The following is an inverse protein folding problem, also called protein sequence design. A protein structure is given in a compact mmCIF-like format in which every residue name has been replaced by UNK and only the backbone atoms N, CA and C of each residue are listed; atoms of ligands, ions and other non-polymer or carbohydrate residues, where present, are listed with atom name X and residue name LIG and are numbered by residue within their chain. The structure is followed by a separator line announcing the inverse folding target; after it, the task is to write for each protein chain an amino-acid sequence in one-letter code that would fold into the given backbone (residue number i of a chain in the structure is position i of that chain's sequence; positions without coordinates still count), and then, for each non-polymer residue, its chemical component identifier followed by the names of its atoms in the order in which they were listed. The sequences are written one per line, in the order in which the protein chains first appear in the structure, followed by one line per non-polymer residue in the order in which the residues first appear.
data_IF_697729319284
#
_entry.id   IF_697729319284
#
_cell.length_a   1.000
_cell.length_b   1.000
_cell.length_c   1.000
_cell.angle_alpha   90.00
_cell.angle_beta   90.00
_cell.angle_gamma   90.00
#
_symmetry.space_group_name_H-M   'P 1'
#
loop_
_entity.id
_entity.type
_entity.pdbx_description
1 polymer ?
#
# COMPACT_ATOMS: atom_id res chain seq x y z
N UNK A 1 2.46 -19.25 4.39
CA UNK A 1 2.32 -20.57 3.41
C UNK A 1 2.63 -21.79 4.23
N UNK A 2 2.27 -22.61 3.93
CA UNK A 2 2.46 -23.81 4.97
C UNK A 2 2.68 -25.19 4.46
N UNK A 3 2.96 -26.04 5.11
CA UNK A 3 3.02 -27.30 5.26
C UNK A 3 3.53 -27.88 6.54
N UNK A 4 2.41 -27.96 7.37
CA UNK A 4 2.57 -28.61 9.07
C UNK A 4 2.77 -30.18 8.71
N UNK A 5 4.20 -30.70 9.03
CA UNK A 5 4.43 -31.28 9.80
C UNK A 5 3.79 -30.58 11.48
N UNK A 6 3.13 -31.97 11.67
CA UNK A 6 3.11 -31.43 13.30
C UNK A 6 4.29 -31.37 13.95
N UNK A 7 4.98 -30.58 14.52
CA UNK A 7 5.95 -29.94 15.82
C UNK A 7 5.11 -29.48 16.77
N UNK A 8 4.10 -30.17 18.01
CA UNK A 8 4.01 -29.26 18.91
C UNK A 8 5.48 -28.76 19.39
N UNK A 9 5.93 -27.26 19.02
CA UNK A 9 6.55 -26.01 20.02
C UNK A 9 7.80 -26.76 21.43
N UNK A 10 6.70 -27.99 21.61
CA UNK A 10 7.69 -28.78 22.21
C UNK A 10 7.58 -30.43 21.78
N UNK A 11 9.16 -30.77 21.37
CA UNK A 11 9.13 -31.94 21.40
C UNK A 11 10.76 -31.79 21.55
N UNK A 12 11.98 -32.34 22.25
CA UNK A 12 12.96 -32.45 22.44
C UNK A 12 14.49 -32.87 21.07
N UNK A 13 15.78 -32.05 21.13
CA UNK A 13 16.83 -32.25 20.49
C UNK A 13 17.54 -33.70 21.26
N UNK A 14 17.47 -34.70 20.34
CA UNK A 14 18.66 -35.59 20.94
C UNK A 14 19.65 -34.46 21.22
N UNK A 15 20.69 -35.53 21.91
CA UNK A 15 21.97 -34.79 22.41
C UNK A 15 23.14 -34.54 21.29
N UNK A 16 23.27 -33.46 21.69
CA UNK A 16 24.49 -33.03 20.54
C UNK A 16 25.58 -33.08 21.22
N UNK A 17 26.58 -33.60 20.18
CA UNK A 17 28.27 -33.82 20.33
C UNK A 17 28.54 -32.50 20.44
N UNK A 18 29.51 -31.96 21.31
CA UNK A 18 30.51 -30.98 21.14
C UNK A 18 31.23 -30.96 20.11
N UNK A 19 31.60 -29.95 19.03
CA UNK A 19 32.39 -29.65 18.35
C UNK A 19 32.60 -27.69 18.18
N UNK A 20 33.65 -27.23 19.18
CA UNK A 20 34.05 -25.68 19.49
C UNK A 20 34.15 -25.88 17.95
N UNK A 21 34.13 -24.17 17.62
CA UNK A 21 34.41 -23.31 16.65
C UNK A 21 33.56 -22.21 16.78
N UNK A 22 34.86 -21.10 17.22
CA UNK A 22 34.82 -19.97 17.84
C UNK A 22 34.63 -19.06 16.09
N UNK A 23 33.60 -18.36 15.80
CA UNK A 23 33.65 -17.32 14.85
C UNK A 23 33.18 -15.76 15.57
N UNK A 24 34.22 -14.65 14.76
CA UNK A 24 34.71 -13.39 15.75
C UNK A 24 33.30 -12.88 15.86
N UNK A 25 33.59 -11.63 16.99
CA UNK A 25 32.94 -10.80 17.44
C UNK A 25 33.10 -9.35 16.20
N UNK A 26 31.84 -9.46 15.89
CA UNK A 26 32.13 -8.09 14.68
C UNK A 26 31.26 -7.16 16.17
N UNK A 27 32.42 -5.60 16.09
CA UNK A 27 32.21 -4.74 16.83
C UNK A 27 31.37 -3.90 16.76
N UNK A 28 30.29 -3.87 17.74
CA UNK A 28 29.19 -2.67 17.67
C UNK A 28 29.59 -1.28 17.45
N UNK A 29 29.43 -0.40 16.53
CA UNK A 29 29.80 0.62 16.30
C UNK A 29 28.90 1.51 17.20
N UNK A 30 28.67 2.17 18.34
CA UNK A 30 28.42 3.12 19.00
C UNK A 30 27.99 4.65 17.96
N UNK A 31 26.96 4.52 17.44
CA UNK A 31 26.87 5.87 16.74
C UNK A 31 26.09 7.23 17.98
N UNK A 32 26.55 7.93 18.22
CA UNK A 32 26.24 9.05 18.84
C UNK A 32 24.89 9.32 18.53
N UNK A 33 23.86 9.56 19.69
CA UNK A 33 22.41 10.38 19.69
C UNK A 33 22.60 11.78 19.52
N UNK A 34 21.94 11.88 17.73
CA UNK A 34 21.26 13.25 17.99
C UNK A 34 20.12 12.61 17.75
N UNK A 35 19.03 13.03 18.65
CA UNK A 35 17.77 12.83 18.81
C UNK A 35 16.94 13.54 17.96
N UNK A 36 16.63 13.19 16.79
CA UNK A 36 15.79 13.70 15.99
C UNK A 36 14.50 13.44 16.32
N UNK A 37 14.39 15.00 17.39
CA UNK A 37 12.80 15.41 17.32
C UNK A 37 11.85 15.47 16.22
N UNK A 38 10.59 13.63 16.67
CA UNK A 38 9.99 14.07 15.89
C UNK A 38 8.45 14.78 15.82
N UNK A 39 8.75 15.71 14.81
CA UNK A 39 8.19 16.71 14.28
C UNK A 39 6.81 15.94 13.91
N UNK A 40 5.83 16.14 14.65
CA UNK A 40 4.37 16.02 14.57
C UNK A 40 4.31 16.95 13.21
N UNK A 41 3.79 16.14 12.34
CA UNK A 41 3.83 16.79 11.15
C UNK A 41 2.78 17.60 11.09
N UNK A 42 3.27 19.05 11.73
CA UNK A 42 1.90 20.38 11.45
C UNK A 42 0.94 20.37 10.55
N UNK A 43 -0.54 19.69 10.93
CA UNK A 43 -1.69 20.25 9.91
C UNK A 43 -1.05 21.81 9.00
N UNK A 44 -0.82 21.69 8.33
CA UNK A 44 -1.08 23.67 8.05
C UNK A 44 -2.17 23.97 7.78
N UNK A 45 -1.95 25.57 8.57
CA UNK A 45 -3.24 25.90 8.70
C UNK A 45 -3.71 26.42 7.09
N UNK A 46 -4.48 26.30 6.02
CA UNK A 46 -5.11 26.06 4.89
C UNK A 46 -5.74 26.51 4.34
N UNK A 47 -6.57 27.48 3.63
CA UNK A 47 -7.66 28.46 2.76
C UNK A 47 -7.50 28.29 1.64
N UNK A 48 -8.56 27.33 0.87
CA UNK A 48 -8.93 26.80 -0.09
C UNK A 48 -9.69 28.24 -0.66
N UNK A 49 -9.05 28.76 -2.10
CA UNK A 49 -10.15 29.94 -2.83
C UNK A 49 -9.94 29.93 -3.98
N UNK A 50 -10.96 30.22 -5.10
CA UNK A 50 -10.40 30.42 -6.36
C UNK A 50 -9.65 30.71 -6.80
N UNK A 51 -8.67 30.84 -7.96
CA UNK A 51 -7.88 31.27 -8.46
C UNK A 51 -7.96 32.90 -9.55
N UNK A 52 -7.13 33.98 -9.27
CA UNK A 52 -7.64 35.34 -10.02
C UNK A 52 -6.29 35.32 -10.88
N UNK A 53 -6.22 36.07 -11.97
CA UNK A 53 -5.89 36.39 -12.74
C UNK A 53 -3.96 36.77 -12.62
N UNK A 54 -3.59 37.23 -11.06
CA UNK A 54 -2.72 37.74 -10.62
C UNK A 54 -2.12 36.80 -9.78
N UNK A 55 -2.73 35.18 -9.83
CA UNK A 55 -2.17 34.33 -9.13
C UNK A 55 -0.70 33.25 -10.33
N UNK A 56 -1.71 33.56 -11.76
CA UNK A 56 -1.04 33.25 -12.87
C UNK A 56 0.63 32.77 -12.64
N UNK A 57 1.01 33.93 -12.37
CA UNK A 57 2.61 33.68 -12.29
C UNK A 57 3.50 32.66 -10.95
N UNK A 58 2.64 32.75 -9.94
CA UNK A 58 2.52 31.98 -8.91
C UNK A 58 2.40 30.26 -9.28
N UNK A 59 1.35 30.69 -9.74
CA UNK A 59 0.70 28.83 -10.13
C UNK A 59 2.03 28.21 -10.88
N UNK A 60 2.43 29.33 -11.95
CA UNK A 60 3.70 28.21 -13.38
C UNK A 60 4.72 28.53 -11.92
N UNK A 61 5.08 29.13 -11.25
CA UNK A 61 6.35 28.54 -10.28
C UNK A 61 6.08 27.09 -9.99
N UNK A 62 4.68 26.88 -9.22
CA UNK A 62 4.63 25.70 -8.28
C UNK A 62 4.48 24.74 -9.53
N UNK A 63 3.82 25.18 -10.76
CA UNK A 63 4.11 23.81 -11.78
C UNK A 63 4.89 23.30 -12.05
N UNK A 64 6.13 24.15 -12.41
CA UNK A 64 7.65 23.82 -12.74
C UNK A 64 7.92 23.03 -11.83
N UNK A 65 8.04 23.09 -10.53
CA UNK A 65 8.93 22.90 -9.22
C UNK A 65 8.29 21.17 -9.00
N UNK A 66 6.69 21.08 -8.87
CA UNK A 66 6.47 20.36 -8.78
C UNK A 66 6.63 18.76 -9.56
N UNK A 67 6.73 19.69 -10.99
CA UNK A 67 7.56 18.38 -12.22
C UNK A 67 9.01 18.27 -12.49
N UNK A 68 9.90 19.41 -12.20
CA UNK A 68 10.90 19.77 -12.11
C UNK A 68 11.95 18.25 -12.65
N UNK A 69 11.57 16.99 -11.55
CA UNK A 69 12.36 15.83 -11.34
C UNK A 69 11.57 15.09 -11.98
N UNK A 70 10.19 15.00 -13.04
CA UNK A 70 9.52 14.35 -13.32
C UNK A 70 9.84 13.90 -15.05
N UNK A 71 10.31 12.64 -15.55
CA UNK A 71 10.65 12.58 -16.62
C UNK A 71 10.26 13.15 -18.42
N UNK A 72 8.99 13.39 -17.95
CA UNK A 72 8.23 14.45 -19.39
C UNK A 72 8.67 16.08 -18.73
N UNK A 73 8.70 16.59 -18.21
CA UNK A 73 9.25 17.77 -18.13
C UNK A 73 10.67 17.79 -18.57
N UNK A 74 11.55 16.84 -18.06
CA UNK A 74 12.61 17.43 -18.61
C UNK A 74 12.79 16.88 -19.64
N UNK A 75 12.69 15.77 -20.40
CA UNK A 75 11.99 15.33 -21.87
C UNK A 75 11.99 15.91 -22.59
N UNK A 76 11.12 16.85 -22.80
CA UNK A 76 9.64 17.75 -23.22
C UNK A 76 10.31 18.72 -23.32
N UNK A 77 11.31 19.37 -22.39
CA UNK A 77 11.65 20.47 -22.46
C UNK A 77 13.71 20.61 -22.03
N UNK A 78 14.12 19.97 -22.97
CA UNK A 78 15.79 19.70 -22.66
C UNK A 78 16.51 20.58 -22.66
N UNK A 79 16.13 21.61 -23.35
CA UNK A 79 16.97 22.85 -23.52
C UNK A 79 15.91 24.29 -22.96
N UNK A 80 14.90 24.07 -22.95
CA UNK A 80 13.85 25.47 -22.62
C UNK A 80 14.29 26.07 -21.16
N UNK A 81 14.73 27.42 -21.41
CA UNK A 81 15.18 28.32 -20.37
C UNK A 81 13.93 28.51 -19.41
N UNK A 82 14.71 28.24 -17.81
CA UNK A 82 14.09 28.35 -17.06
C UNK A 82 12.85 29.21 -16.98
N UNK A 83 12.87 30.25 -17.63
CA UNK A 83 12.26 31.96 -17.59
C UNK A 83 10.76 31.72 -19.26
N UNK A 84 11.71 31.18 -20.07
CA UNK A 84 10.77 30.32 -21.00
C UNK A 84 9.88 29.83 -20.53
N UNK A 85 10.09 28.21 -20.29
CA UNK A 85 9.21 27.72 -19.29
C UNK A 85 7.96 28.09 -18.39
N UNK A 86 8.75 29.57 -17.65
CA UNK A 86 7.81 30.34 -16.49
C UNK A 86 6.79 31.07 -17.07
N UNK A 87 7.52 31.59 -18.36
CA UNK A 87 5.95 32.89 -19.33
C UNK A 87 5.65 31.59 -20.03
N UNK A 88 5.71 30.69 -20.63
CA UNK A 88 4.79 29.69 -21.40
C UNK A 88 3.63 29.09 -20.12
N UNK A 89 4.32 28.72 -18.89
CA UNK A 89 3.22 28.23 -18.21
C UNK A 89 2.10 29.17 -17.56
N UNK A 90 2.99 30.58 -17.14
CA UNK A 90 2.14 31.83 -17.22
C UNK A 90 1.23 31.93 -17.30
N UNK A 91 1.14 31.51 -19.12
CA UNK A 91 0.24 32.25 -20.61
C UNK A 91 -1.15 31.14 -20.44
N UNK A 92 -0.64 30.10 -20.07
CA UNK A 92 -1.57 28.71 -20.15
C UNK A 92 -2.79 28.97 -18.56
N UNK A 93 -2.20 29.42 -17.48
CA UNK A 93 -2.96 29.32 -16.40
C UNK A 93 -3.44 30.75 -16.72
N UNK A 94 -2.69 31.82 -17.31
CA UNK A 94 -3.77 33.09 -17.91
C UNK A 94 -5.25 32.40 -18.69
N UNK A 95 -4.84 32.01 -19.90
CA UNK A 95 -5.80 31.62 -20.47
C UNK A 95 -6.80 30.63 -19.88
N UNK A 96 -6.10 29.93 -18.70
CA UNK A 96 -7.46 28.39 -18.36
C UNK A 96 -8.21 29.21 -17.65
N UNK A 97 -7.73 30.53 -16.65
CA UNK A 97 -8.89 31.32 -16.02
C UNK A 97 -9.91 31.94 -16.94
N UNK A 98 -9.30 32.32 -17.81
CA UNK A 98 -10.39 32.71 -18.82
C UNK A 98 -11.38 31.35 -19.48
N UNK A 99 -11.34 30.69 -18.86
CA UNK A 99 -11.88 29.54 -20.15
C UNK A 99 -13.36 28.99 -19.48
N UNK A 100 -14.17 29.37 -20.41
CA UNK A 100 -15.58 28.83 -19.42
C UNK A 100 -15.30 27.25 -19.14
N UNK A 101 -16.46 27.21 -17.69
CA UNK A 101 -16.57 25.86 -17.20
C UNK A 101 -15.45 25.18 -16.45
N UNK A 102 -14.42 25.46 -17.06
CA UNK A 102 -13.05 25.61 -15.80
C UNK A 102 -12.69 26.27 -14.60
N UNK A 103 -12.27 25.42 -13.26
CA UNK A 103 -12.94 26.41 -11.71
C UNK A 103 -11.13 25.71 -11.79
N UNK A 104 -10.28 26.79 -11.25
CA UNK A 104 -8.73 26.60 -10.75
C UNK A 104 -9.04 27.49 -9.51
N UNK A 105 -8.62 26.43 -8.52
CA UNK A 105 -8.34 26.45 -6.92
C UNK A 105 -6.88 26.49 -6.60
N UNK A 106 -6.73 27.54 -5.85
CA UNK A 106 -5.59 27.78 -5.12
C UNK A 106 -5.57 27.51 -3.31
N UNK A 107 -4.48 26.63 -2.57
CA UNK A 107 -4.03 26.51 -1.16
C UNK A 107 -3.55 27.44 -0.89
N UNK A 108 -3.68 28.62 0.28
CA UNK A 108 -3.15 29.38 0.72
C UNK A 108 -2.92 29.19 2.26
N UNK A 109 -1.66 29.03 2.53
CA UNK A 109 -0.67 28.46 3.75
C UNK A 109 -1.20 30.25 4.60
N UNK A 110 -2.00 30.22 5.59
CA UNK A 110 -2.60 31.24 5.97
C UNK A 110 -1.75 31.64 7.12
N UNK A 111 -0.23 31.28 7.49
CA UNK A 111 0.53 31.86 8.43
C UNK A 111 1.89 32.60 7.42
N UNK A 112 1.73 32.13 6.40
CA UNK A 112 2.40 32.50 5.45
C UNK A 112 2.17 33.75 4.31
N UNK A 113 0.94 33.40 3.94
CA UNK A 113 -0.72 34.06 2.87
C UNK A 113 0.22 33.37 1.27
N UNK A 114 1.13 32.35 1.47
CA UNK A 114 1.85 31.65 0.23
C UNK A 114 0.80 31.01 -0.58
N UNK A 115 0.53 30.88 -1.68
CA UNK A 115 0.27 29.93 -2.31
C UNK A 115 0.89 28.80 -2.05
N UNK A 116 0.61 28.07 -2.23
CA UNK A 116 1.46 26.07 -1.55
C UNK A 116 0.77 25.27 -2.82
N UNK A 117 -0.27 25.47 -3.30
CA UNK A 117 -0.51 24.68 -4.21
C UNK A 117 -1.88 24.76 -4.80
N UNK A 118 -2.40 24.24 -6.12
CA UNK A 118 -3.13 24.81 -7.14
C UNK A 118 -4.21 22.96 -7.57
N UNK A 119 -4.80 23.14 -7.97
CA UNK A 119 -5.72 22.74 -8.56
C UNK A 119 -6.97 22.89 -9.73
N UNK A 120 -7.18 22.28 -11.02
CA UNK A 120 -7.90 22.42 -12.15
C UNK A 120 -8.76 21.58 -12.31
N UNK A 121 -9.78 21.75 -12.46
CA UNK A 121 -10.90 21.35 -12.75
C UNK A 121 -11.94 21.35 -13.70
N UNK A 122 -12.48 20.74 -14.18
CA UNK A 122 -13.18 20.74 -15.94
C UNK A 122 -14.43 20.25 -15.82
N UNK A 123 -15.58 21.33 -15.52
CA UNK A 123 -17.33 20.69 -15.52
C UNK A 123 -18.15 20.81 -17.04
N UNK A 124 -18.47 19.80 -17.13
CA UNK A 124 -19.57 19.49 -18.20
C UNK A 124 -20.01 21.12 -17.96
N UNK A 125 -20.70 21.77 -19.58
CA UNK A 125 -21.45 22.14 -19.78
C UNK A 125 -22.61 22.91 -19.16
N UNK A 126 -23.61 21.88 -18.71
CA UNK A 126 -25.00 21.64 -18.36
C UNK A 126 -24.94 20.88 -16.50
N UNK A 127 -23.68 21.20 -15.86
CA UNK A 127 -23.70 21.23 -14.94
C UNK A 127 -23.18 22.38 -14.04
N UNK A 128 -23.46 23.40 -14.77
CA UNK A 128 -23.22 24.56 -14.04
C UNK A 128 -24.38 25.46 -13.37
N UNK A 129 -25.31 25.30 -13.40
CA UNK A 129 -26.84 25.74 -13.37
C UNK A 129 -27.23 25.93 -11.95
N UNK A 130 -26.61 25.55 -11.31
CA UNK A 130 -26.23 25.96 -9.97
C UNK A 130 -24.87 26.84 -8.86
N UNK A 131 -24.16 26.77 -9.64
CA UNK A 131 -23.23 27.06 -8.44
C UNK A 131 -22.56 29.11 -9.42
N UNK A 132 -22.90 29.00 -10.18
CA UNK A 132 -22.55 30.43 -11.09
C UNK A 132 -23.42 32.03 -11.30
N UNK A 133 -24.50 31.78 -9.86
CA UNK A 133 -24.90 33.03 -9.47
C UNK A 133 -24.16 34.26 -9.24
N UNK A 134 -22.85 34.42 -9.90
CA UNK A 134 -21.66 35.49 -9.13
C UNK A 134 -20.33 35.58 -10.17
N UNK A 135 -20.81 35.54 -11.39
CA UNK A 135 -19.49 35.87 -12.10
C UNK A 135 -20.40 35.99 -13.75
N UNK A 136 -20.43 37.20 -14.47
CA UNK A 136 -21.12 37.66 -15.56
C UNK A 136 -20.96 36.88 -16.63
N UNK A 137 -22.18 36.85 -17.31
CA UNK A 137 -21.93 36.63 -19.11
C UNK A 137 -20.80 37.94 -19.86
N UNK A 138 -20.28 37.20 -20.65
CA UNK A 138 -19.52 37.46 -22.04
C UNK A 138 -19.03 36.32 -22.21
N UNK A 139 -18.83 35.57 -23.65
CA UNK A 139 -18.49 35.50 -24.92
C UNK A 139 -18.67 34.29 -25.41
N UNK A 140 -19.68 34.45 -26.02
CA UNK A 140 -19.99 33.29 -27.50
C UNK A 140 -19.21 33.08 -28.73
N UNK A 141 -17.93 32.27 -29.11
CA UNK A 141 -17.74 32.10 -29.74
C UNK A 141 -16.18 30.92 -29.50
N UNK A 142 -16.09 30.79 -28.42
CA UNK A 142 -14.82 29.52 -28.56
C UNK A 142 -15.29 28.31 -28.47
N UNK A 143 -14.64 27.35 -29.52
CA UNK A 143 -14.93 26.13 -29.65
C UNK A 143 -13.79 25.69 -27.92
N UNK A 144 -14.77 24.41 -27.27
CA UNK A 144 -14.38 24.01 -26.24
C UNK A 144 -13.16 23.52 -26.25
N UNK A 145 -11.82 24.06 -26.69
CA UNK A 145 -10.21 23.79 -26.17
C UNK A 145 -10.53 22.29 -25.29
N UNK A 146 -10.01 21.35 -25.89
CA UNK A 146 -9.80 20.33 -25.49
C UNK A 146 -8.54 20.30 -23.64
N UNK A 147 -9.20 19.67 -22.88
CA UNK A 147 -8.55 19.89 -21.63
C UNK A 147 -7.01 19.05 -21.32
N UNK A 148 -6.69 18.08 -22.81
CA UNK A 148 -5.70 17.83 -22.83
C UNK A 148 -4.79 17.93 -24.34
N UNK A 149 -5.25 19.19 -24.66
CA UNK A 149 -4.87 19.61 -25.88
C UNK A 149 -3.57 20.26 -25.84
N UNK A 150 -2.85 19.95 -26.64
CA UNK A 150 -1.09 20.78 -26.59
C UNK A 150 -1.27 22.38 -26.28
N UNK A 151 -2.36 22.94 -26.62
CA UNK A 151 -2.59 24.45 -26.63
C UNK A 151 -2.22 25.38 -28.12
N UNK A 152 -3.03 26.53 -27.86
CA UNK A 152 -2.46 27.32 -29.36
C UNK A 152 -1.41 27.96 -28.99
N UNK A 153 -0.64 28.22 -27.67
CA UNK A 153 0.24 28.69 -27.90
C UNK A 153 1.18 28.72 -28.16
N UNK A 154 2.45 29.59 -28.94
CA UNK A 154 3.44 29.06 -29.27
C UNK A 154 4.41 28.79 -28.36
N UNK A 155 5.27 27.05 -28.60
CA UNK A 155 6.05 26.71 -27.96
C UNK A 155 7.62 27.14 -27.74
N UNK A 156 8.13 27.65 -26.53
CA UNK A 156 9.40 28.04 -26.79
C UNK A 156 10.45 26.95 -27.33
N UNK A 157 11.26 27.40 -27.94
CA UNK A 157 12.66 27.05 -28.61
C UNK A 157 13.33 25.94 -27.70
N UNK A 158 13.68 24.81 -28.42
CA UNK A 158 14.60 23.80 -27.36
C UNK A 158 13.42 22.96 -26.66
N UNK A 159 11.49 23.13 -27.18
CA UNK A 159 10.87 22.57 -26.64
C UNK A 159 10.94 20.88 -28.03
N UNK A 160 11.24 19.61 -27.08
CA UNK A 160 11.16 18.67 -28.12
C UNK A 160 9.24 18.26 -28.38
N UNK A 161 9.52 18.64 -29.58
CA UNK A 161 7.57 18.92 -30.16
C UNK A 161 7.50 17.00 -30.04
N UNK A 162 7.80 16.17 -30.62
CA UNK A 162 7.93 14.78 -30.48
C UNK A 162 7.37 14.34 -29.19
N UNK A 163 8.52 14.64 -28.58
CA UNK A 163 7.95 14.05 -26.88
C UNK A 163 6.42 14.62 -26.15
N UNK A 164 6.46 16.33 -26.82
CA UNK A 164 5.52 17.04 -26.11
C UNK A 164 4.01 16.79 -26.35
N UNK A 165 4.17 16.63 -27.61
CA UNK A 165 2.72 16.46 -28.73
C UNK A 165 2.45 14.92 -28.54
N UNK A 166 3.40 13.76 -28.76
CA UNK A 166 3.18 12.82 -27.97
C UNK A 166 2.29 12.46 -26.70
N UNK A 167 3.21 13.15 -26.09
CA UNK A 167 2.57 12.40 -24.59
C UNK A 167 0.93 13.21 -24.25
N UNK A 168 0.69 14.66 -24.97
CA UNK A 168 -0.33 14.89 -24.57
C UNK A 168 -1.15 14.22 -25.96
N UNK A 169 -1.03 13.67 -27.17
CA UNK A 169 -1.84 12.74 -27.41
C UNK A 169 -2.12 11.54 -27.18
N UNK A 170 -1.36 11.17 -26.29
CA UNK A 170 -2.01 9.63 -25.35
C UNK A 170 -2.70 10.02 -24.71
N UNK A 171 -2.84 11.61 -23.84
CA UNK A 171 -3.59 11.57 -23.25
C UNK A 171 -5.38 12.02 -23.25
N UNK A 172 -5.23 12.59 -24.79
CA UNK A 172 -6.34 12.65 -25.20
C UNK A 172 -6.82 11.56 -26.18
N UNK A 173 -5.98 10.26 -26.41
CA UNK A 173 -6.24 9.34 -26.35
C UNK A 173 -7.12 8.66 -25.60
N UNK A 174 -6.55 8.68 -24.30
CA UNK A 174 -7.23 8.15 -22.91
C UNK A 174 -8.13 8.81 -22.59
N UNK A 175 -8.14 10.30 -22.48
CA UNK A 175 -10.11 10.70 -22.79
C UNK A 175 -11.00 10.18 -23.58
N UNK A 176 -10.63 10.24 -25.14
CA UNK A 176 -11.71 9.42 -25.76
C UNK A 176 -11.98 8.12 -25.32
N UNK A 177 -11.29 7.57 -24.71
CA UNK A 177 -11.64 6.04 -24.36
C UNK A 177 -12.57 5.84 -23.14
N UNK A 178 -12.51 6.80 -22.44
CA UNK A 178 -12.76 6.54 -20.86
C UNK A 178 -13.74 7.71 -20.45
N UNK A 179 -13.49 8.96 -20.87
CA UNK A 179 -13.86 10.28 -20.27
C UNK A 179 -15.71 10.31 -21.23
N UNK A 180 -16.46 10.86 -20.15
CA UNK A 180 -18.10 10.50 -20.88
C UNK A 180 -18.09 12.41 -20.88
N UNK A 181 -19.12 12.18 -21.62
CA UNK A 181 -19.61 14.19 -21.91
C UNK A 181 -20.07 14.91 -20.35
N UNK A 182 -20.49 13.58 -19.54
CA UNK A 182 -20.78 14.59 -18.39
C UNK A 182 -20.00 14.54 -17.28
N UNK A 183 -18.83 14.09 -17.24
CA UNK A 183 -17.83 13.42 -16.39
C UNK A 183 -17.13 15.18 -15.42
N UNK A 184 -16.93 15.24 -14.58
CA UNK A 184 -16.12 16.40 -14.08
C UNK A 184 -14.35 15.40 -14.10
N UNK A 185 -13.70 16.48 -14.78
CA UNK A 185 -12.45 15.71 -14.81
C UNK A 185 -11.20 16.69 -13.73
N UNK A 186 -10.55 16.47 -13.17
CA UNK A 186 -9.32 16.85 -12.72
C UNK A 186 -8.51 17.07 -13.66
N UNK A 187 -8.24 18.18 -14.27
CA UNK A 187 -6.94 18.13 -15.67
C UNK A 187 -5.78 18.49 -14.67
N UNK A 188 -5.21 19.29 -13.58
CA UNK A 188 -4.22 19.12 -13.13
C UNK A 188 -4.41 19.69 -11.57
N UNK A 189 -2.93 18.93 -11.00
CA UNK A 189 -3.31 19.55 -9.51
C UNK A 189 -1.42 19.22 -8.77
N UNK A 190 -1.39 19.90 -8.59
CA UNK A 190 -0.25 20.12 -7.95
C UNK A 190 0.57 20.92 -6.51
N UNK A 191 1.26 20.89 -5.74
CA UNK A 191 1.74 21.16 -4.35
C UNK A 191 3.19 21.03 -4.37
N UNK A 192 3.34 22.94 -3.91
CA UNK A 192 5.10 22.91 -3.80
C UNK A 192 5.81 21.73 -3.06
N UNK A 193 6.85 21.23 -3.28
CA UNK A 193 7.91 20.74 -2.78
C UNK A 193 7.46 20.89 -1.56
N UNK A 194 8.13 22.03 -0.84
CA UNK A 194 8.11 22.45 1.23
C UNK A 194 6.86 22.08 1.71
N UNK A 195 5.69 22.07 0.48
CA UNK A 195 4.24 21.67 1.33
C UNK A 195 3.76 20.50 1.29
N UNK A 196 4.63 19.56 0.65
CA UNK A 196 4.07 17.89 0.04
C UNK A 196 3.90 17.42 1.45
N UNK A 197 3.10 16.90 1.41
CA UNK A 197 2.91 15.35 2.90
C UNK A 197 1.85 16.51 4.01
N UNK A 198 1.79 17.84 3.58
CA UNK A 198 0.87 18.56 4.69
C UNK A 198 -0.24 18.84 4.88
N UNK A 199 -1.04 17.84 3.62
CA UNK A 199 -2.36 17.99 3.82
C UNK A 199 -3.42 18.93 2.46
N UNK A 200 -2.43 19.64 1.52
CA UNK A 200 -2.52 20.07 0.56
C UNK A 200 -3.50 19.94 -0.68
N UNK A 201 -3.14 18.82 -0.65
CA UNK A 201 -3.50 17.81 -2.03
C UNK A 201 -5.26 17.39 -2.00
N UNK A 202 -4.93 17.39 -0.52
CA UNK A 202 -6.42 16.75 0.20
C UNK A 202 -7.66 17.78 0.10
N UNK A 203 -6.68 19.10 0.64
CA UNK A 203 -7.69 20.26 0.79
C UNK A 203 -8.55 19.90 -0.57
N UNK A 204 -7.18 20.15 -1.79
CA UNK A 204 -7.95 21.31 -3.27
C UNK A 204 -8.96 19.67 -3.63
N UNK A 205 -8.50 18.71 -3.25
CA UNK A 205 -9.63 17.50 -4.06
C UNK A 205 -10.83 17.86 -3.46
N UNK A 206 -10.63 17.98 -1.76
CA UNK A 206 -11.82 18.02 -0.95
C UNK A 206 -13.24 18.07 -2.04
N UNK A 207 -13.25 19.97 -2.58
CA UNK A 207 -13.84 20.69 -3.11
C UNK A 207 -14.23 20.01 -4.29
N UNK A 208 -13.76 19.64 -5.11
CA UNK A 208 -14.40 18.92 -6.27
C UNK A 208 -15.09 17.65 -5.97
N UNK A 209 -14.61 17.21 -5.49
CA UNK A 209 -15.06 15.64 -4.58
C UNK A 209 -16.88 15.68 -4.34
N UNK A 210 -16.44 17.13 -3.46
CA UNK A 210 -17.96 17.18 -2.76
C UNK A 210 -19.08 18.07 -3.93
N UNK A 211 -18.17 18.84 -4.48
CA UNK A 211 -19.23 18.91 -5.86
C UNK A 211 -19.90 18.40 -7.10
N UNK A 212 -18.83 17.10 -7.35
CA UNK A 212 -19.16 15.94 -8.13
C UNK A 212 -20.26 15.21 -7.87
N UNK A 213 -20.48 14.98 -6.30
CA UNK A 213 -21.01 14.35 -5.89
C UNK A 213 -22.41 14.83 -5.16
N UNK A 214 -22.45 16.25 -5.01
CA UNK A 214 -23.97 17.32 -5.34
C UNK A 214 -24.11 16.90 -6.40
N UNK A 215 -23.57 17.34 -7.97
CA UNK A 215 -24.43 16.95 -8.73
C UNK A 215 -24.34 15.33 -9.64
N UNK A 216 -24.17 14.50 -8.54
CA UNK A 216 -24.56 13.00 -8.71
C UNK A 216 -23.32 12.43 -10.47
N UNK A 217 -22.07 12.81 -10.91
CA UNK A 217 -21.47 12.86 -11.74
C UNK A 217 -20.16 12.50 -11.20
N UNK A 218 -19.92 12.03 -12.23
CA UNK A 218 -18.24 10.89 -12.61
C UNK A 218 -17.20 11.50 -12.23
N UNK A 219 -16.08 11.49 -11.41
CA UNK A 219 -14.83 12.02 -11.69
C UNK A 219 -13.90 11.51 -12.19
N UNK A 220 -13.54 11.93 -13.69
CA UNK A 220 -12.26 11.41 -14.27
C UNK A 220 -10.73 12.08 -14.33
N UNK A 221 -9.83 11.41 -13.83
CA UNK A 221 -8.52 12.27 -14.19
C UNK A 221 -7.67 11.17 -14.30
N UNK A 222 -6.09 11.87 -15.00
CA UNK A 222 -5.01 10.68 -14.82
C UNK A 222 -4.14 11.18 -13.79
N UNK A 223 -3.63 10.14 -13.33
CA UNK A 223 -2.35 10.07 -12.51
C UNK A 223 -1.11 9.53 -12.35
N UNK A 224 0.03 10.59 -11.78
CA UNK A 224 1.33 9.88 -11.75
C UNK A 224 1.31 8.85 -10.85
N UNK A 225 2.12 7.77 -10.89
CA UNK A 225 2.72 7.00 -10.06
C UNK A 225 2.72 7.34 -8.61
N UNK A 226 3.32 8.70 -8.20
CA UNK A 226 3.24 9.14 -6.85
C UNK A 226 2.27 9.95 -6.46
N UNK A 227 1.38 10.28 -7.95
CA UNK A 227 0.37 11.19 -7.26
C UNK A 227 -1.18 9.84 -7.25
N UNK A 228 -1.37 8.89 -7.77
CA UNK A 228 -2.38 7.35 -7.72
C UNK A 228 -2.54 6.88 -5.91
N UNK A 229 -1.38 7.15 -5.49
CA UNK A 229 -2.32 7.13 -3.95
C UNK A 229 -3.12 7.74 -3.17
N UNK A 230 -3.00 8.78 -3.51
CA UNK A 230 -3.80 10.17 -2.65
C UNK A 230 -5.22 10.16 -3.41
N UNK A 231 -5.14 10.08 -5.10
CA UNK A 231 -6.05 9.55 -5.71
C UNK A 231 -7.54 8.43 -5.07
N UNK A 232 -6.64 7.69 -5.06
CA UNK A 232 -7.48 6.19 -4.84
C UNK A 232 -7.90 5.95 -3.19
N UNK A 233 -7.05 6.58 -2.48
CA UNK A 233 -7.90 6.76 -1.22
C UNK A 233 -8.68 7.62 -0.65
N UNK A 234 -8.94 8.50 -1.64
CA UNK A 234 -10.01 9.97 -1.71
C UNK A 234 -11.37 9.88 -2.34
N UNK A 235 -10.74 8.97 -3.86
CA UNK A 235 -11.79 8.90 -4.61
C UNK A 235 -12.66 7.47 -4.91
N UNK A 236 -11.68 6.65 -4.27
CA UNK A 236 -12.49 4.99 -4.27
C UNK A 236 -12.89 4.98 -3.23
N UNK A 237 -14.29 5.12 -3.39
CA UNK A 237 -14.87 4.66 -2.02
C UNK A 237 -14.85 3.29 -1.91
N UNK A 238 -13.75 2.71 -0.59
CA UNK A 238 -13.35 1.81 -0.19
C UNK A 238 -14.60 1.10 0.55
N UNK A 239 -15.33 0.58 0.08
CA UNK A 239 -16.48 -0.46 0.99
C UNK A 239 -16.05 -1.48 1.55
N UNK A 240 -15.19 -1.95 2.15
CA UNK A 240 -14.56 -3.02 2.31
C UNK A 240 -15.28 -3.31 4.14
N UNK A 241 -15.46 -4.27 4.49
CA UNK A 241 -15.39 -4.99 5.73
C UNK A 241 -14.55 -5.70 6.14
N UNK A 242 -13.74 -5.81 7.21
CA UNK A 242 -12.74 -6.77 7.99
C UNK A 242 -13.79 -7.73 8.49
N UNK A 243 -13.67 -8.92 8.13
CA UNK A 243 -14.56 -9.89 8.91
C UNK A 243 -13.70 -11.22 9.47
N UNK A 244 -14.47 -11.85 10.71
CA UNK A 244 -13.43 -12.79 10.99
C UNK A 244 -13.93 -14.29 9.67
N UNK A 245 -12.95 -14.67 9.13
CA UNK A 245 -13.13 -15.98 8.17
C UNK A 245 -14.35 -16.70 8.57
N UNK A 246 -15.12 -16.96 7.68
CA UNK A 246 -16.39 -18.25 7.96
C UNK A 246 -15.61 -19.35 6.64
N UNK A 247 -16.09 -20.18 6.71
CA UNK A 247 -16.03 -21.67 6.09
C UNK A 247 -16.50 -21.43 4.62
N UNK A 248 -17.43 -20.92 4.09
CA UNK A 248 -17.49 -20.22 2.99
C UNK A 248 -16.72 -18.86 2.10
N UNK A 249 -16.00 -18.69 2.82
CA UNK A 249 -14.99 -17.80 2.25
C UNK A 249 -13.51 -18.49 1.76
N UNK A 250 -13.14 -19.14 2.33
CA UNK A 250 -11.89 -20.00 2.58
C UNK A 250 -11.21 -20.80 1.26
N UNK A 251 -12.36 -20.78 -0.22
CA UNK A 251 -12.01 -20.69 -1.40
C UNK A 251 -11.48 -19.38 -1.83
N UNK A 252 -11.93 -18.17 -1.43
CA UNK A 252 -11.41 -17.50 -1.82
C UNK A 252 -10.68 -16.49 -1.29
N UNK A 253 -10.33 -16.71 0.07
CA UNK A 253 -9.21 -16.83 0.75
C UNK A 253 -8.32 -17.12 0.13
N UNK A 254 -7.95 -18.70 0.03
CA UNK A 254 -7.06 -19.33 -0.84
C UNK A 254 -6.68 -18.98 -1.69
N UNK A 255 -7.56 -18.55 -2.93
CA UNK A 255 -7.28 -17.81 -4.32
C UNK A 255 -6.31 -16.60 -4.02
N UNK A 256 -6.87 -15.74 -3.08
CA UNK A 256 -6.15 -14.31 -2.95
C UNK A 256 -4.54 -14.73 -2.03
N UNK A 257 -4.49 -15.30 -1.55
CA UNK A 257 -2.86 -16.18 -1.04
C UNK A 257 -2.42 -16.44 -2.19
N UNK A 258 -2.63 -17.17 -3.15
CA UNK A 258 -2.22 -17.88 -4.19
C UNK A 258 -1.48 -16.66 -4.81
N UNK A 259 -2.52 -16.07 -5.50
CA UNK A 259 -2.72 -14.15 -6.63
C UNK A 259 -1.49 -13.73 -5.69
N UNK A 260 -1.42 -13.37 -4.52
CA UNK A 260 -0.77 -12.11 -4.20
C UNK A 260 0.83 -12.93 -3.82
N UNK A 261 0.46 -14.21 -3.22
CA UNK A 261 2.05 -15.07 -3.34
C UNK A 261 2.75 -15.63 -4.12
N UNK A 262 2.37 -15.15 -5.43
CA UNK A 262 2.91 -16.09 -6.55
C UNK A 262 4.38 -15.97 -7.02
N UNK A 263 4.88 -14.57 -6.27
CA UNK A 263 5.94 -13.65 -6.84
C UNK A 263 7.06 -13.20 -5.83
N UNK A 264 6.17 -13.91 -4.18
CA UNK A 264 7.12 -13.96 -3.46
C UNK A 264 8.11 -14.72 -2.94
N UNK A 265 9.55 -14.13 -2.87
CA UNK A 265 10.95 -14.83 -2.46
C UNK A 265 10.84 -15.64 -1.48
N UNK A 266 9.75 -15.94 -0.76
CA UNK A 266 9.83 -17.35 0.06
C UNK A 266 9.34 -18.43 -0.18
N UNK A 267 8.20 -17.89 -0.87
CA UNK A 267 6.78 -18.43 -1.89
C UNK A 267 8.34 -19.50 -2.70
N UNK A 268 8.49 -18.78 -4.08
CA UNK A 268 9.57 -19.29 -4.91
C UNK A 268 11.01 -20.08 -4.55
N UNK A 269 11.20 -19.57 -2.63
CA UNK A 269 12.28 -20.11 -2.50
C UNK A 269 12.02 -21.64 -1.74
N UNK A 270 10.44 -21.84 -1.44
CA UNK A 270 10.13 -22.82 -0.69
C UNK A 270 9.13 -24.08 -1.45
N UNK A 271 8.87 -23.43 -3.02
CA UNK A 271 8.12 -24.42 -3.91
C UNK A 271 9.01 -24.47 -5.21
N UNK A 272 8.90 -25.38 -6.02
CA UNK A 272 9.85 -25.44 -7.09
C UNK A 272 8.75 -25.44 -8.15
N UNK A 273 8.84 -24.52 -8.82
CA UNK A 273 7.86 -23.70 -9.72
C UNK A 273 7.81 -25.02 -10.89
N UNK A 274 8.39 -26.12 -11.44
CA UNK A 274 8.06 -26.85 -12.74
C UNK A 274 7.09 -27.91 -11.68
N UNK A 275 7.52 -28.34 -10.56
CA UNK A 275 6.40 -29.14 -9.75
C UNK A 275 5.12 -28.94 -9.00
N UNK A 276 5.33 -27.68 -9.36
CA UNK A 276 3.86 -26.71 -8.13
C UNK A 276 2.68 -27.51 -8.74
N UNK A 277 2.11 -27.83 -7.82
CA UNK A 277 0.44 -27.82 -7.71
C UNK A 277 -0.04 -27.06 -6.77
N UNK A 278 -1.05 -25.84 -7.88
CA UNK A 278 -1.77 -25.05 -7.16
C UNK A 278 -3.01 -25.50 -6.54
N UNK A 279 -3.54 -27.06 -7.07
CA UNK A 279 -4.76 -27.48 -6.43
C UNK A 279 -4.52 -28.22 -5.41
N UNK A 280 -3.45 -28.92 -5.16
CA UNK A 280 -2.79 -29.50 -3.80
C UNK A 280 -2.38 -28.30 -2.91
N UNK A 281 -1.82 -27.12 -3.59
CA UNK A 281 -1.40 -26.01 -2.60
C UNK A 281 -2.75 -25.43 -1.82
N UNK A 282 -3.84 -25.75 -2.63
CA UNK A 282 -5.17 -24.74 -2.63
C UNK A 282 -5.71 -25.53 -1.18
N UNK A 283 -5.89 -26.98 -1.60
CA UNK A 283 -6.20 -28.52 -0.17
C UNK A 283 -5.86 -28.24 0.86
N UNK A 284 -4.50 -27.86 0.46
CA UNK A 284 -3.41 -27.96 1.67
C UNK A 284 -3.88 -26.25 2.73
N UNK A 285 -4.08 -25.83 2.24
CA UNK A 285 -4.37 -24.37 2.65
C UNK A 285 -5.77 -24.41 3.01
N UNK A 286 -6.96 -24.62 2.70
CA UNK A 286 -8.22 -24.70 2.66
C UNK A 286 -7.90 -25.67 4.06
N UNK A 287 -6.84 -26.74 4.29
CA UNK A 287 -7.07 -27.38 5.29
C UNK A 287 -6.34 -26.99 6.71
N UNK A 288 -5.56 -26.21 6.61
CA UNK A 288 -4.72 -25.56 7.59
C UNK A 288 -5.69 -24.28 8.13
N UNK A 289 -6.78 -23.41 7.13
CA UNK A 289 -7.63 -22.48 7.48
C UNK A 289 -8.97 -23.34 8.41
N UNK A 290 -9.74 -24.12 7.82
CA UNK A 290 -10.11 -25.37 8.86
C UNK A 290 -10.00 -25.64 9.97
N UNK A 291 -8.31 -26.17 10.55
CA UNK A 291 -8.11 -26.12 11.45
C UNK A 291 -7.69 -24.90 12.09
N UNK A 292 -7.36 -23.85 11.64
CA UNK A 292 -7.12 -22.32 12.17
C UNK A 292 -8.56 -21.87 12.98
N UNK A 293 -10.19 -22.33 12.09
CA UNK A 293 -10.60 -22.22 12.65
C UNK A 293 -11.42 -22.91 13.99
N UNK A 294 -11.15 -24.32 13.70
CA UNK A 294 -11.36 -25.53 14.68
C UNK A 294 -10.45 -24.95 16.27
N UNK A 295 -9.34 -24.27 16.47
CA UNK A 295 -8.51 -23.82 17.24
C UNK A 295 -9.49 -22.31 17.73
N UNK A 296 -10.26 -21.69 16.93
CA UNK A 296 -9.82 -20.39 16.82
C UNK A 296 -9.10 -19.13 16.89
N UNK A 297 -8.22 -19.68 15.86
CA UNK A 297 -6.99 -18.85 15.49
C UNK A 297 -7.55 -17.10 15.09
N UNK A 298 -6.73 -15.90 15.10
CA UNK A 298 -7.15 -14.96 14.50
C UNK A 298 -7.27 -15.19 12.85
N UNK A 299 -8.24 -15.04 12.40
CA UNK A 299 -8.35 -15.21 10.93
C UNK A 299 -9.44 -14.02 10.45
N UNK A 300 -8.92 -12.92 9.40
CA UNK A 300 -9.49 -11.90 9.15
C UNK A 300 -9.21 -12.09 7.58
N UNK A 301 -10.79 -11.88 6.98
CA UNK A 301 -10.50 -11.46 5.27
C UNK A 301 -11.15 -9.91 4.89
N UNK A 302 -10.51 -9.45 4.08
CA UNK A 302 -10.95 -8.35 3.72
C UNK A 302 -11.85 -8.46 2.68
N UNK A 303 -13.49 -8.20 2.52
CA UNK A 303 -14.37 -8.18 1.70
C UNK A 303 -14.86 -7.72 1.06
N UNK A 304 -14.56 -7.12 -0.09
CA UNK A 304 -15.66 -5.99 -0.97
C UNK A 304 -16.78 -6.04 -1.02
N UNK A 305 -17.63 -5.28 -0.68
CA UNK A 305 -19.15 -5.17 -0.04
C UNK A 305 -19.53 -5.31 -1.90
N UNK A 306 -18.92 -4.31 -2.52
CA UNK A 306 -19.87 -4.13 -4.08
C UNK A 306 -19.56 -5.62 -4.88
N UNK A 307 -18.80 -6.20 -4.75
CA UNK A 307 -18.42 -7.58 -5.67
C UNK A 307 -18.43 -8.90 -4.50
N UNK A 308 -18.58 -8.39 -3.42
CA UNK A 308 -18.52 -9.74 -2.44
C UNK A 308 -17.15 -10.27 -2.71
N UNK A 309 -16.57 -10.41 -2.75
CA UNK A 309 -14.88 -10.50 -2.95
C UNK A 309 -13.79 -10.49 -1.90
N UNK A 310 -13.52 -11.51 -2.14
CA UNK A 310 -12.02 -11.31 -0.95
C UNK A 310 -11.17 -10.61 -1.44
N UNK A 311 -10.44 -9.36 -1.12
CA UNK A 311 -9.58 -8.63 -1.83
C UNK A 311 -8.22 -8.50 -0.66
N UNK A 312 -8.53 -9.13 0.57
CA UNK A 312 -7.03 -9.64 1.47
C UNK A 312 -7.46 -10.33 2.41
N UNK A 313 -6.65 -11.09 2.88
CA UNK A 313 -6.36 -11.60 4.48
C UNK A 313 -5.59 -11.57 5.36
N UNK A 314 -5.59 -12.15 6.67
CA UNK A 314 -4.82 -11.33 7.71
C UNK A 314 -4.19 -13.22 8.18
N UNK A 315 -3.91 -13.66 8.50
CA UNK A 315 -3.78 -14.82 9.34
C UNK A 315 -2.92 -15.40 10.73
N UNK A 316 -3.26 -14.90 11.91
CA UNK A 316 -2.78 -14.88 13.58
C UNK A 316 -2.74 -16.04 13.92
N UNK A 317 -1.50 -17.15 14.44
CA UNK A 317 -1.37 -17.41 15.31
C UNK A 317 -1.70 -16.84 17.03
N UNK A 318 -2.60 -17.10 17.87
CA UNK A 318 -2.56 -17.10 19.16
C UNK A 318 -1.38 -16.82 19.91
N UNK A 319 -1.34 -16.06 21.19
CA UNK A 319 -0.08 -15.88 22.15
C UNK A 319 -0.55 -18.02 22.92
N UNK A 320 0.62 -19.34 22.89
CA UNK A 320 0.65 -20.20 23.79
C UNK A 320 1.65 -19.78 24.75
N UNK A 321 1.53 -19.90 25.65
CA UNK A 321 1.76 -20.17 27.30
C UNK A 321 2.92 -20.89 27.16
N UNK A 322 4.43 -20.68 27.66
CA UNK A 322 4.98 -21.90 27.82
C UNK A 322 5.19 -22.78 28.64
N UNK A 323 3.99 -22.43 29.54
CA UNK A 323 3.92 -23.20 30.65
C UNK A 323 2.96 -24.44 30.42
N UNK A 324 1.75 -24.34 29.64
CA UNK A 324 0.64 -24.77 29.37
C UNK A 324 0.47 -25.78 28.50
N UNK A 325 0.28 -27.27 28.17
CA UNK A 325 -0.11 -28.29 27.10
C UNK A 325 -1.17 -27.51 26.31
N UNK A 326 -1.24 -27.91 25.13
CA UNK A 326 -2.43 -27.00 24.08
C UNK A 326 -3.68 -28.57 24.71
N UNK A 327 -5.12 -27.77 24.75
CA UNK A 327 -6.03 -28.62 25.09
C UNK A 327 -5.82 -29.83 24.25
N UNK A 328 -6.46 -30.92 24.62
CA UNK A 328 -6.86 -32.10 23.96
C UNK A 328 -7.56 -32.04 22.64
N UNK A 329 -8.19 -31.15 22.49
CA UNK A 329 -9.22 -30.34 21.63
C UNK A 329 -8.10 -29.97 19.96
N UNK A 330 -7.20 -29.09 20.50
CA UNK A 330 -6.22 -28.69 19.51
C UNK A 330 -5.66 -29.88 19.15
N UNK A 331 -4.83 -30.76 20.16
CA UNK A 331 -4.06 -32.17 19.56
C UNK A 331 -4.60 -32.88 18.98
N UNK A 332 -6.01 -33.39 19.19
CA UNK A 332 -7.04 -33.58 17.69
C UNK A 332 -7.33 -33.22 16.28
N UNK A 333 -7.34 -31.88 16.48
CA UNK A 333 -7.23 -31.26 15.17
C UNK A 333 -6.22 -30.84 14.92
N UNK A 334 -4.98 -30.90 15.52
CA UNK A 334 -3.43 -31.54 14.53
C UNK A 334 -3.27 -32.74 14.16
N UNK A 335 -4.04 -33.27 14.84
CA UNK A 335 -3.63 -35.14 14.41
C UNK A 335 -4.56 -35.23 13.23
N UNK A 336 -6.14 -34.65 13.08
CA UNK A 336 -6.98 -34.49 11.72
C UNK A 336 -6.24 -33.52 10.51
N UNK A 337 -5.57 -32.57 10.84
CA UNK A 337 -4.66 -31.65 9.73
C UNK A 337 -3.36 -32.74 9.18
N UNK A 338 -2.74 -33.12 9.97
CA UNK A 338 -1.74 -34.56 9.29
C UNK A 338 -2.16 -35.51 8.81
N UNK A 339 -3.55 -36.08 9.10
CA UNK A 339 -3.98 -37.00 8.54
C UNK A 339 -4.33 -36.54 6.97
N UNK A 340 -5.46 -35.39 6.82
CA UNK A 340 -5.62 -34.71 6.07
C UNK A 340 -4.17 -34.18 4.48
N UNK A 341 -3.60 -33.82 5.46
CA UNK A 341 -1.73 -33.64 4.73
C UNK A 341 -1.37 -35.35 3.97
N UNK A 342 -1.31 -36.26 5.04
CA UNK A 342 -1.11 -37.27 4.35
C UNK A 342 -2.35 -37.69 3.06
N UNK A 343 -3.31 -37.69 3.48
CA UNK A 343 -4.13 -37.93 2.31
C UNK A 343 -4.09 -37.46 0.83
N UNK A 344 -4.20 -35.56 1.21
CA UNK A 344 -3.61 -35.46 -0.10
C UNK A 344 -2.29 -35.60 -0.61
N UNK A 345 -1.21 -35.98 -0.30
CA UNK A 345 -0.15 -36.28 -0.48
C UNK A 345 -0.37 -37.94 -1.15
N UNK A 346 -1.48 -38.77 -0.75
CA UNK A 346 -1.37 -39.83 -1.88
C UNK A 346 -2.70 -39.28 -3.08
N UNK A 347 -3.13 -38.41 -2.83
CA UNK A 347 -4.23 -37.76 -3.81
C UNK A 347 -3.82 -37.22 -5.34
N UNK A 348 -2.43 -36.42 -4.70
CA UNK A 348 -2.11 -35.45 -5.37
C UNK A 348 -0.85 -36.09 -5.93
N UNK A 349 -0.34 -37.37 -5.97
CA UNK A 349 1.01 -37.99 -6.18
C UNK A 349 2.22 -37.17 -5.24
N UNK A 350 2.12 -36.68 -3.89
CA UNK A 350 3.45 -35.94 -3.54
C UNK A 350 2.57 -34.37 -3.32
N UNK A 351 3.89 -33.59 -2.77
CA UNK A 351 3.16 -32.61 -1.70
C UNK A 351 3.11 -31.20 -2.74
N UNK A 352 2.64 -31.18 -3.89
CA UNK A 352 3.18 -30.03 -4.60
C UNK A 352 3.82 -29.15 -5.05
N UNK A 353 4.71 -29.62 -5.22
CA UNK A 353 6.22 -28.85 -5.50
C UNK A 353 7.14 -28.28 -4.01
N UNK A 354 6.62 -28.69 -2.90
CA UNK A 354 6.89 -28.05 -1.82
C UNK A 354 9.24 -28.92 -1.28
N UNK A 355 9.80 -28.23 -1.38
CA UNK A 355 10.57 -28.50 -1.35
C UNK A 355 11.23 -28.56 0.08
N UNK A 356 10.95 -30.28 1.24
CA UNK A 356 11.30 -30.29 2.20
C UNK A 356 12.60 -29.79 2.90
N UNK A 357 13.14 -30.07 2.12
CA UNK A 357 14.95 -30.12 2.83
C UNK A 357 14.81 -28.48 3.07
N UNK A 358 14.21 -27.44 2.69
CA UNK A 358 14.39 -26.16 2.43
C UNK A 358 13.25 -25.66 3.49
N UNK A 359 12.26 -26.51 3.69
CA UNK A 359 11.11 -26.54 5.14
C UNK A 359 11.69 -26.75 6.22
N UNK A 360 12.28 -27.89 6.21
CA UNK A 360 12.83 -28.39 7.73
C UNK A 360 14.07 -27.78 7.92
N UNK A 361 15.22 -26.91 6.66
CA UNK A 361 16.28 -25.73 7.18
C UNK A 361 15.04 -24.66 7.96
N UNK A 362 14.39 -24.08 7.29
CA UNK A 362 13.78 -22.95 7.59
C UNK A 362 12.76 -23.00 9.22
N UNK A 363 12.49 -23.83 9.54
CA UNK A 363 11.93 -24.96 10.34
C UNK A 363 12.80 -24.32 11.72
N UNK A 364 14.36 -25.34 11.69
CA UNK A 364 15.26 -25.03 12.17
C UNK A 364 16.00 -23.76 12.59
N UNK A 365 15.85 -23.08 11.49
CA UNK A 365 16.49 -21.63 11.69
C UNK A 365 15.36 -20.53 12.53
N UNK A 366 14.24 -20.89 12.45
CA UNK A 366 12.99 -20.45 12.70
C UNK A 366 13.26 -20.83 14.57
N UNK A 367 13.07 -22.09 14.69
CA UNK A 367 13.11 -22.47 15.99
C UNK A 367 14.38 -21.16 17.08
N UNK A 368 15.27 -21.95 16.32
CA UNK A 368 16.46 -21.14 17.30
C UNK A 368 16.45 -19.48 16.99
N UNK A 369 15.65 -18.87 16.08
CA UNK A 369 15.27 -17.60 16.39
C UNK A 369 14.24 -17.24 17.35
N UNK A 370 13.32 -18.01 16.82
CA UNK A 370 12.15 -17.85 18.31
C UNK A 370 12.50 -18.13 19.95
N UNK A 371 13.51 -19.05 20.07
CA UNK A 371 14.03 -19.08 21.56
C UNK A 371 15.14 -18.56 21.86
N UNK A 372 15.27 -17.09 21.29
CA UNK A 372 16.15 -15.88 21.80
C UNK A 372 15.39 -14.92 21.50
N UNK A 373 14.69 -14.57 20.70
CA UNK A 373 13.52 -13.53 20.66
C UNK A 373 12.26 -13.48 21.59
N UNK A 374 11.87 -14.47 21.39
CA UNK A 374 10.29 -14.97 22.39
C UNK A 374 10.22 -15.36 23.89
N UNK A 375 10.97 -13.94 24.36
CA UNK A 375 11.01 -13.73 26.27
C UNK A 375 9.58 -13.74 26.97
N UNK A 376 8.75 -13.31 26.24
CA UNK A 376 7.67 -13.60 27.08
C UNK A 376 6.97 -14.49 27.13
N UNK A 377 7.00 -15.42 28.63
CA UNK A 377 6.69 -16.40 28.29
C UNK A 377 4.90 -17.06 28.37
N UNK A 378 4.16 -15.72 28.27
CA UNK A 378 2.69 -16.00 27.80
C UNK A 378 2.87 -16.19 26.54
N UNK A 379 3.52 -15.94 25.47
CA UNK A 379 3.65 -16.20 24.35
C UNK A 379 3.54 -14.78 22.98
N UNK A 380 3.38 -15.20 22.38
CA UNK A 380 3.17 -13.64 20.80
C UNK A 380 1.68 -13.95 19.79
N UNK A 381 1.32 -13.00 19.93
CA UNK A 381 0.38 -13.22 18.34
C UNK A 381 1.24 -13.13 17.21
N UNK A 382 1.59 -14.52 16.44
CA UNK A 382 2.55 -14.46 15.62
C UNK A 382 1.89 -14.03 14.12
N UNK A 383 1.94 -13.08 13.42
CA UNK A 383 1.40 -13.29 11.91
C UNK A 383 1.84 -14.07 10.86
N UNK A 384 1.48 -14.81 10.58
CA UNK A 384 2.27 -16.00 9.66
C UNK A 384 1.62 -15.68 8.13
N UNK A 385 0.44 -14.89 8.07
CA UNK A 385 -0.20 -14.69 6.44
C UNK A 385 -0.50 -13.28 6.90
N UNK A 386 0.14 -12.01 5.58
CA UNK A 386 -1.42 -10.94 5.10
C UNK A 386 -0.61 -11.51 3.68
N UNK A 387 -1.38 -10.75 3.32
CA UNK A 387 -1.95 -11.02 1.80
C UNK A 387 -3.23 -9.92 1.56
N UNK A 388 -2.86 -9.04 0.63
CA UNK A 388 -3.42 -7.98 0.33
C UNK A 388 -3.54 -7.63 -1.52
N UNK A 389 -4.60 -7.86 -2.26
CA UNK A 389 -4.36 -7.71 -3.43
C UNK A 389 -3.86 -6.23 -4.25
N UNK A 390 -3.11 -6.68 -5.46
CA UNK A 390 -2.65 -5.46 -5.85
C UNK A 390 -3.28 -4.24 -6.14
N UNK A 391 -4.54 -4.14 -6.66
CA UNK A 391 -5.41 -3.67 -7.02
C UNK A 391 -6.03 -2.56 -5.69
N UNK A 392 -5.88 -3.13 -4.06
CA UNK A 392 -6.25 -2.34 -3.05
C UNK A 392 -4.52 -1.85 -2.51
N UNK A 393 -3.84 -2.00 -2.96
CA UNK A 393 -2.67 -1.42 -2.24
C UNK A 393 -2.55 0.10 -2.24
N UNK A 394 -2.13 0.54 -1.55
CA UNK A 394 -1.79 1.94 -1.28
C UNK A 394 -3.59 2.98 -0.50
N UNK A 395 -4.33 2.14 -0.62
CA UNK A 395 -6.15 1.99 0.24
C UNK A 395 -6.08 1.76 1.80
N UNK A 396 -4.61 1.71 2.43
CA UNK A 396 -4.75 1.05 4.07
C UNK A 396 -5.35 -0.17 4.08
N UNK A 397 -5.77 -1.00 3.20
CA UNK A 397 -6.37 -2.21 3.72
C UNK A 397 -5.69 -3.36 4.33
N UNK A 398 -4.09 -3.43 4.21
CA UNK A 398 -2.86 -3.87 4.57
C UNK A 398 -3.18 -3.93 6.34
N UNK A 399 -3.06 -2.61 6.05
CA UNK A 399 -2.78 -1.40 7.98
C UNK A 399 -3.93 -2.28 8.58
N UNK A 400 -5.29 -1.89 7.92
CA UNK A 400 -6.53 -2.18 8.87
C UNK A 400 -7.13 -3.92 8.76
N UNK A 401 -6.21 -4.44 7.76
CA UNK A 401 -5.86 -6.26 8.57
C UNK A 401 -5.06 -6.06 9.35
N UNK A 402 -3.79 -5.73 9.52
CA UNK A 402 -2.48 -6.04 10.93
C UNK A 402 -3.57 -4.74 12.52
N UNK A 403 -4.18 -4.48 12.01
CA UNK A 403 -4.84 -3.39 13.03
C UNK A 403 -6.39 -4.52 13.80
N UNK A 404 -6.98 -5.13 13.16
CA UNK A 404 -7.97 -6.05 13.86
C UNK A 404 -7.25 -6.60 15.20
N UNK A 405 -5.80 -7.09 15.01
CA UNK A 405 -5.34 -8.14 15.73
C UNK A 405 -4.66 -7.61 16.61
N UNK A 406 -3.33 -6.37 16.10
CA UNK A 406 -2.69 -5.71 17.24
C UNK A 406 -3.44 -4.77 18.21
N UNK A 407 -4.99 -4.59 17.74
CA UNK A 407 -5.94 -3.38 18.66
C UNK A 407 -5.94 -4.70 19.97
N UNK A 408 -6.73 -5.53 19.57
CA UNK A 408 -6.37 -6.59 20.57
C UNK A 408 -5.42 -7.30 21.41
N UNK A 409 -4.08 -7.39 21.08
CA UNK A 409 -3.37 -7.73 21.33
C UNK A 409 -3.15 -6.21 21.99
N UNK A 410 -3.26 -5.32 21.71
CA UNK A 410 -2.88 -3.85 23.25
C UNK A 410 -3.79 -4.12 24.12
N UNK A 411 -4.89 -4.73 23.97
CA UNK A 411 -6.35 -4.86 24.82
C UNK A 411 -5.45 -5.82 26.09
N UNK A 412 -5.10 -6.95 25.33
CA UNK A 412 -4.83 -8.19 26.29
C UNK A 412 -3.11 -7.63 26.84
N UNK A 413 -2.70 -6.67 26.53
CA UNK A 413 -1.31 -6.56 26.60
C UNK A 413 -0.11 -8.00 26.21
N UNK A 414 -0.54 -7.85 24.90
CA UNK A 414 0.56 -9.15 24.18
C UNK A 414 1.12 -8.62 23.24
N UNK A 415 2.32 -9.54 23.62
CA UNK A 415 3.43 -8.59 21.78
C UNK A 415 2.86 -9.54 20.98
N UNK A 416 3.09 -8.53 19.54
CA UNK A 416 3.14 -9.61 18.46
C UNK A 416 4.19 -9.63 17.58
N UNK A 417 4.49 -10.57 17.02
CA UNK A 417 5.39 -10.62 15.85
C UNK A 417 4.93 -11.39 14.78
N UNK A 418 6.15 -11.00 13.59
CA UNK A 418 5.86 -11.47 12.23
C UNK A 418 7.39 -11.58 11.56
N UNK A 419 7.12 -12.34 9.95
CA UNK A 419 8.29 -12.37 9.38
C UNK A 419 8.08 -11.89 8.10
N UNK A 420 8.48 -10.79 7.60
CA UNK A 420 8.12 -10.60 6.50
C UNK A 420 9.77 -10.97 5.54
N UNK A 421 9.00 -11.77 4.16
CA UNK A 421 9.61 -11.99 3.08
C UNK A 421 10.32 -10.68 1.93
N UNK A 422 9.82 -9.81 2.26
CA UNK A 422 10.06 -8.49 1.32
C UNK A 422 10.89 -7.77 2.44
N UNK A 423 12.19 -7.14 2.17
CA UNK A 423 12.45 -5.95 2.39
C UNK A 423 11.69 -4.31 2.62
N UNK A 424 12.84 -3.41 1.94
CA UNK A 424 12.17 -1.82 1.65
C UNK A 424 11.41 -2.42 0.25
N UNK A 425 9.86 -1.64 0.97
CA UNK A 425 9.27 -0.29 1.08
C UNK A 425 8.35 -1.39 2.72
N UNK A 426 8.37 -2.20 2.85
CA UNK A 426 7.37 -3.07 3.52
C UNK A 426 7.77 -3.28 4.84
N UNK A 427 8.75 -3.33 5.27
CA UNK A 427 9.76 -2.74 6.40
C UNK A 427 9.09 -1.39 7.11
N UNK A 428 9.25 -0.65 6.30
CA UNK A 428 8.94 1.15 6.62
C UNK A 428 7.21 0.93 7.14
N UNK A 429 6.28 0.52 6.43
CA UNK A 429 4.79 0.00 6.67
C UNK A 429 4.78 -0.50 8.04
N UNK A 430 5.12 -1.64 8.55
CA UNK A 430 5.06 -2.38 9.96
C UNK A 430 5.94 -1.39 10.76
N UNK A 431 6.77 -0.91 10.74
CA UNK A 431 7.66 0.27 11.65
C UNK A 431 6.93 1.38 12.45
N UNK A 432 5.93 1.97 10.90
CA UNK A 432 4.88 2.80 11.25
C UNK A 432 3.50 2.04 11.90
N UNK A 433 3.39 0.41 11.88
CA UNK A 433 2.45 0.30 13.01
C UNK A 433 3.00 0.29 14.08
N UNK A 434 3.94 0.54 14.80
CA UNK A 434 5.03 -0.08 15.89
C UNK A 434 5.65 -1.00 15.97
N UNK A 435 6.07 -1.49 14.72
CA UNK A 435 6.79 -3.62 14.98
C UNK A 435 8.33 -2.44 14.53
N UNK A 436 9.52 -3.13 15.53
CA UNK A 436 10.34 -3.17 15.39
C UNK A 436 11.54 -4.29 14.61
N UNK A 437 12.73 -4.13 14.29
CA UNK A 437 13.06 -4.66 13.63
C UNK A 437 14.35 -5.38 14.36
N UNK A 438 14.12 -7.09 14.67
CA UNK A 438 14.92 -7.72 16.00
C UNK A 438 15.61 -8.75 15.60
N UNK A 439 15.95 -8.96 13.95
CA UNK A 439 16.72 -9.94 13.45
C UNK A 439 16.32 -10.26 11.94
N UNK A 440 17.09 -11.38 11.03
CA UNK A 440 16.86 -11.83 10.23
C UNK A 440 16.81 -13.34 10.15
N UNK A 441 16.16 -14.14 8.90
CA UNK A 441 16.07 -15.39 9.01
C UNK A 441 17.00 -15.75 7.76
N UNK A 442 17.91 -16.13 7.36
CA UNK A 442 18.93 -16.17 5.93
C UNK A 442 18.34 -17.66 5.59
N UNK A 443 17.48 -17.52 4.28
CA UNK A 443 17.40 -19.12 3.76
C UNK A 443 18.19 -19.37 2.71
N UNK A 444 19.07 -19.88 3.19
CA UNK A 444 19.98 -19.73 1.89
C UNK A 444 19.99 -21.58 1.69
N UNK A 445 19.91 -21.50 0.23
CA UNK A 445 20.19 -23.07 -0.54
C UNK A 445 21.42 -23.49 0.28
N UNK A 446 21.88 -25.28 0.46
CA UNK A 446 23.07 -25.74 0.56
C UNK A 446 24.44 -24.87 -0.22
N UNK A 447 24.04 -25.01 -1.73
CA UNK A 447 24.89 -24.18 -2.99
C UNK A 447 25.27 -22.95 -3.01
N UNK A 448 24.30 -22.11 -2.25
CA UNK A 448 24.38 -20.87 -1.87
C UNK A 448 23.94 -19.84 -3.12
N UNK A 449 23.05 -20.48 -3.87
CA UNK A 449 23.03 -20.35 -5.25
C UNK A 449 21.37 -19.63 -5.46
N UNK A 450 20.20 -19.78 -4.44
CA UNK A 450 18.92 -19.11 -4.12
C UNK A 450 18.90 -19.31 -2.67
N UNK A 451 18.23 -18.14 -2.18
CA UNK A 451 17.66 -17.83 -1.08
C UNK A 451 16.97 -16.66 -0.79
N UNK A 452 16.57 -16.62 0.34
CA UNK A 452 15.04 -15.82 0.60
C UNK A 452 15.70 -15.21 2.55
N UNK A 453 15.71 -14.41 2.55
CA UNK A 453 15.42 -13.41 4.04
C UNK A 453 14.19 -12.69 4.51
N UNK A 454 14.30 -13.48 5.58
CA UNK A 454 12.79 -13.03 6.44
C UNK A 454 13.27 -11.94 7.26
N UNK A 455 12.71 -11.06 7.41
CA UNK A 455 13.50 -10.10 8.44
C UNK A 455 12.08 -9.93 9.46
N UNK A 456 12.46 -10.22 10.82
CA UNK A 456 11.67 -10.73 11.92
C UNK A 456 11.34 -9.34 12.51
N UNK A 457 10.09 -9.18 13.25
CA UNK A 457 9.84 -7.77 13.89
C UNK A 457 8.90 -8.10 14.86
N UNK A 458 9.20 -6.85 16.09
CA UNK A 458 8.30 -7.01 17.13
C UNK A 458 7.44 -6.14 17.66
N UNK A 459 6.44 -6.08 17.64
CA UNK A 459 5.43 -4.74 18.42
C UNK A 459 5.08 -5.08 19.57
N UNK A 460 5.46 -4.13 20.77
CA UNK A 460 5.29 -4.27 21.99
C UNK A 460 3.93 -3.70 22.38
N UNK A 461 2.60 -4.11 22.76
CA UNK A 461 1.24 -3.64 23.20
C UNK A 461 1.83 -2.20 23.84
N UNK A 462 0.59 -1.28 22.97
CA UNK A 462 0.59 -0.08 23.34
C UNK A 462 -0.13 -0.01 24.50
N UNK A 463 0.12 0.74 26.02
CA UNK A 463 -0.64 1.28 27.47
C UNK A 463 -1.97 2.15 26.43
N UNK A 464 -3.07 1.67 26.93
CA UNK A 464 -4.01 2.59 27.00
C UNK A 464 -3.54 3.89 27.81
N UNK A 465 -3.65 5.36 28.11
CA UNK A 465 -3.83 6.40 29.01
C UNK A 465 -4.82 6.28 30.02
N UNK A 466 -5.70 5.40 29.93
CA UNK A 466 -6.94 5.88 30.59
C UNK A 466 -7.13 5.09 32.16
N UNK A 467 -5.59 4.27 32.65
CA UNK A 467 -5.26 3.98 34.08
C UNK A 467 -4.15 4.83 34.85
N UNK A 468 -4.53 5.75 34.75
CA UNK A 468 -4.03 6.75 35.86
C UNK A 468 -5.15 7.66 36.85
#
# INVERSE_FOLDING_TARGET
MFGAVPVSHRYGNPPVFNSHLQLPKLACNQRTGLRKQSDKKGKMNLTIRPATPSDAPTLATINIAAFTNKPFLASAFPTVSPAAAHALKSARWTQKLATPNTHIWTAVDQDSGAIVGCARWSFPADATDKAAESAASAASGAEMESPWGSGALPLPEGTNRAVYDGFFGTLKEKAAEYVRDEDIVLDFIATSPESQGKGVARALLTWGIEEADKVQRRIYLEATTEGFPVYARLLVKMDVQILPLSKRDIPQAVECIQTVFADDPFFTYMFDPETYNIARNAASLSAHFRHGLAIRAPIYIAKDTASNRVVGICWWHPPEPTSSSPPFTHQAQDALLSIRQFLFNIRYRGRGGLRLNRYRQWKALQAKKHDRIWTDERGYYFCNVIAVRAEMRGLGLGRRLVEVVTERADEEGMPCYLESSKGMPNLAIYQKLGFQGVGEIECVDENGKDGCTLYCMIRQPTKSENDN
#
